data_IF_986430671038
#
_entry.id   IF_986430671038
#
_cell.length_a   1.000
_cell.length_b   1.000
_cell.length_c   1.000
_cell.angle_alpha   90.00
_cell.angle_beta   90.00
_cell.angle_gamma   90.00
#
_symmetry.space_group_name_H-M   'P 1'
#
loop_
_entity.id
_entity.type
_entity.pdbx_description
1 polymer ?
#
# COMPACT_ATOMS: atom_id res chain seq x y z
N UNK A 1 16.44 -1.11 6.54
CA UNK A 1 15.44 -1.74 5.84
C UNK A 1 14.19 -0.53 6.65
N UNK A 2 13.96 -0.24 7.53
CA UNK A 2 12.63 0.07 8.02
C UNK A 2 12.32 1.50 6.99
N UNK A 3 13.08 2.44 6.48
CA UNK A 3 13.11 3.33 5.38
C UNK A 3 12.53 2.87 4.41
N UNK A 4 12.90 1.65 3.70
CA UNK A 4 12.45 1.37 2.50
C UNK A 4 10.76 0.88 2.51
N UNK A 5 10.98 -0.18 3.81
CA UNK A 5 8.92 -0.69 3.74
C UNK A 5 8.34 0.61 3.92
N UNK A 6 9.05 1.68 4.80
CA UNK A 6 8.18 3.16 4.84
C UNK A 6 8.31 3.95 3.59
N UNK A 7 9.11 3.97 2.76
CA UNK A 7 8.91 4.47 1.39
C UNK A 7 8.20 3.56 0.17
N UNK A 8 8.14 2.10 0.35
CA UNK A 8 7.01 0.96 -0.32
C UNK A 8 5.63 1.36 0.00
N UNK A 9 5.36 1.94 1.52
CA UNK A 9 4.27 1.95 1.97
C UNK A 9 3.20 3.45 1.43
N UNK A 10 4.73 4.32 1.20
CA UNK A 10 4.34 5.72 0.99
C UNK A 10 3.55 5.60 -0.54
N UNK A 11 4.71 5.40 -1.27
CA UNK A 11 4.29 5.24 -2.73
C UNK A 11 2.69 4.06 -2.78
N UNK A 12 2.42 3.43 -2.34
CA UNK A 12 1.36 2.68 -1.96
C UNK A 12 0.12 3.56 -1.96
N UNK A 13 0.15 4.02 -0.54
CA UNK A 13 -0.62 4.46 0.13
C UNK A 13 -1.34 6.02 -0.55
N UNK A 14 0.07 6.98 -0.85
CA UNK A 14 -0.12 8.37 -1.45
C UNK A 14 -0.40 8.68 -2.81
N UNK A 15 0.35 7.39 -3.69
CA UNK A 15 0.59 7.91 -5.41
C UNK A 15 -0.33 6.32 -5.90
N UNK A 16 -0.92 5.92 -4.85
CA UNK A 16 -1.41 4.41 -5.81
C UNK A 16 -0.14 3.51 -6.27
N UNK A 17 1.18 3.68 -6.29
CA UNK A 17 2.53 3.02 -7.15
C UNK A 17 3.18 1.69 -5.77
N UNK A 18 2.40 0.09 -6.05
CA UNK A 18 2.51 -0.83 -5.59
C UNK A 18 3.55 -1.35 -6.19
N UNK A 19 4.97 -1.62 -5.06
CA UNK A 19 6.07 -1.75 -5.72
C UNK A 19 6.84 -3.02 -4.37
N UNK A 20 7.36 -3.62 -5.24
CA UNK A 20 8.14 -5.13 -4.21
C UNK A 20 9.03 -3.98 -3.19
N UNK A 21 9.67 -4.59 -1.95
CA UNK A 21 10.67 -3.83 -1.26
C UNK A 21 11.75 -2.88 -1.93
N UNK A 22 12.53 -4.04 -2.22
CA UNK A 22 13.84 -3.68 -3.07
C UNK A 22 13.48 -2.32 -4.28
N UNK A 23 12.51 -2.22 -4.88
CA UNK A 23 11.75 -1.14 -5.54
C UNK A 23 11.66 0.05 -5.39
N UNK A 24 11.83 0.31 -3.84
CA UNK A 24 11.19 1.29 -3.29
C UNK A 24 13.10 1.94 -2.50
N UNK A 25 13.88 1.17 -2.56
CA UNK A 25 15.58 1.85 -2.23
C UNK A 25 15.28 2.94 -2.94
N UNK A 26 15.20 3.07 -4.28
CA UNK A 26 15.70 4.33 -4.28
C UNK A 26 15.18 5.87 -4.28
N UNK A 27 13.59 5.75 -3.65
CA UNK A 27 13.15 6.62 -2.86
C UNK A 27 13.43 6.87 -1.55
N UNK A 28 13.49 5.86 -0.65
CA UNK A 28 13.91 5.88 0.69
C UNK A 28 15.41 6.31 0.94
N UNK A 29 16.64 6.03 -0.37
CA UNK A 29 17.77 7.00 -0.87
C UNK A 29 17.71 8.25 -1.09
N UNK A 30 16.32 8.66 -1.73
CA UNK A 30 16.04 9.79 -2.27
C UNK A 30 15.90 10.80 -1.02
N UNK A 31 15.15 10.54 0.07
CA UNK A 31 14.45 10.99 0.93
C UNK A 31 15.90 11.88 2.26
N UNK A 32 17.09 10.74 1.87
CA UNK A 32 18.16 10.81 2.85
C UNK A 32 18.98 11.32 2.27
N UNK A 33 19.20 11.91 0.85
CA UNK A 33 19.94 12.35 0.18
C UNK A 33 19.03 13.77 0.03
N UNK A 34 18.16 14.16 0.37
CA UNK A 34 17.65 15.61 0.73
C UNK A 34 17.67 16.12 1.85
N UNK A 35 17.45 15.03 2.80
CA UNK A 35 17.83 15.60 4.08
C UNK A 35 19.47 15.51 4.41
N UNK A 36 20.23 15.27 3.74
CA UNK A 36 21.74 15.64 3.70
C UNK A 36 22.43 16.55 2.53
N UNK A 37 21.35 17.43 2.65
CA UNK A 37 21.23 18.30 1.40
C UNK A 37 22.14 18.28 0.00
N UNK A 38 22.23 16.89 0.12
CA UNK A 38 22.70 16.54 -1.78
C UNK A 38 21.57 16.74 -3.14
N UNK A 39 20.29 16.73 -2.52
CA UNK A 39 19.51 16.84 -3.54
C UNK A 39 18.28 17.91 -3.37
N UNK A 40 18.68 19.28 -4.17
CA UNK A 40 17.61 20.37 -3.72
C UNK A 40 15.84 19.78 -4.14
N UNK A 41 15.03 20.73 -3.53
CA UNK A 41 13.57 20.84 -4.04
C UNK A 41 13.46 21.32 -5.31
N UNK A 42 14.50 22.02 -6.01
CA UNK A 42 13.93 22.27 -7.46
C UNK A 42 14.85 20.93 -8.48
N UNK A 43 15.89 19.98 -7.88
CA UNK A 43 16.01 18.93 -9.01
C UNK A 43 15.12 18.44 -9.33
N UNK A 44 14.92 18.17 -10.60
CA UNK A 44 14.18 16.73 -11.42
C UNK A 44 14.78 15.49 -11.19
N UNK A 45 14.29 14.61 -10.30
CA UNK A 45 14.86 13.27 -9.84
C UNK A 45 14.12 12.35 -10.58
N UNK A 46 14.68 11.45 -11.25
CA UNK A 46 14.09 9.94 -11.36
C UNK A 46 14.88 9.03 -11.07
N UNK A 47 13.33 8.25 -10.51
CA UNK A 47 14.06 7.42 -9.18
C UNK A 47 13.25 6.15 -10.27
N UNK A 48 14.03 5.16 -10.11
CA UNK A 48 13.36 3.39 -10.90
C UNK A 48 13.03 2.60 -10.28
N UNK A 49 12.03 2.16 -10.46
CA UNK A 49 11.08 1.16 -9.49
C UNK A 49 11.31 -0.07 -10.42
N UNK A 50 11.81 -1.76 -10.51
CA UNK A 50 11.99 -2.27 -10.98
C UNK A 50 11.18 -3.97 -11.18
N UNK A 51 10.42 -3.84 -9.61
CA UNK A 51 9.18 -4.03 -9.87
C UNK A 51 8.12 -4.26 -9.34
N UNK A 52 6.75 -4.92 -9.30
CA UNK A 52 5.57 -4.68 -8.48
C UNK A 52 5.29 -5.29 -7.38
N UNK A 53 4.31 -5.03 -6.56
CA UNK A 53 4.41 -5.54 -5.52
C UNK A 53 3.62 -7.14 -5.41
N UNK A 54 2.55 -7.38 -6.71
CA UNK A 54 2.27 -8.45 -6.75
C UNK A 54 2.90 -9.30 -7.35
N UNK A 55 4.46 -9.22 -7.46
CA UNK A 55 5.27 -10.19 -7.97
C UNK A 55 5.77 -11.26 -6.50
N UNK A 56 5.46 -11.38 -5.47
CA UNK A 56 5.75 -11.99 -4.07
C UNK A 56 4.38 -11.29 -3.30
N UNK A 57 4.18 -12.47 -2.97
CA UNK A 57 2.48 -12.74 -1.70
C UNK A 57 2.86 -11.54 -0.54
N UNK A 58 4.09 -12.36 0.14
CA UNK A 58 5.11 -11.61 1.41
C UNK A 58 5.68 -10.47 1.63
N UNK A 59 5.51 -9.64 0.65
CA UNK A 59 5.52 -8.00 0.46
C UNK A 59 4.37 -7.78 0.90
N UNK A 60 2.73 -8.15 1.24
CA UNK A 60 1.65 -7.87 1.86
C UNK A 60 1.16 -8.35 3.21
N UNK A 61 2.44 -8.97 3.84
CA UNK A 61 2.50 -9.54 5.08
C UNK A 61 3.29 -8.49 6.20
N UNK A 62 3.48 -7.19 5.22
CA UNK A 62 3.94 -6.13 6.14
C UNK A 62 3.20 -4.90 5.65
N UNK A 63 2.23 -4.80 5.59
CA UNK A 63 0.84 -3.60 4.76
C UNK A 63 0.29 -4.52 5.73
N UNK A 64 -0.15 -2.96 6.82
CA UNK A 64 -1.27 -3.19 7.63
C UNK A 64 -2.48 -3.61 7.34
N UNK A 65 -3.07 -4.68 8.06
CA UNK A 65 -4.88 -5.02 7.09
C UNK A 65 -5.30 -3.33 7.58
N UNK A 66 -6.18 -2.35 6.99
CA UNK A 66 -7.16 -2.25 7.05
C UNK A 66 -8.55 -3.16 7.33
N UNK A 67 -9.08 -2.37 8.42
CA UNK A 67 -10.22 -3.15 9.68
C UNK A 67 -11.48 -3.41 8.02
N UNK A 68 -11.39 -5.01 7.74
CA UNK A 68 -12.33 -5.31 6.88
C UNK A 68 -13.82 -5.15 7.53
N UNK A 69 -14.30 -4.03 6.99
CA UNK A 69 -15.91 -4.10 7.58
C UNK A 69 -16.57 -4.96 6.82
N UNK A 70 -16.78 -6.43 7.24
CA UNK A 70 -17.72 -7.49 7.41
C UNK A 70 -18.93 -6.42 7.32
N UNK A 71 -19.45 -5.86 5.80
CA UNK A 71 -20.79 -5.68 6.20
C UNK A 71 -21.66 -7.03 6.82
N UNK A 72 -22.21 -7.23 8.08
CA UNK A 72 -22.96 -8.56 8.26
C UNK A 72 -23.91 -8.03 7.93
N UNK A 73 -24.19 -8.94 6.19
CA UNK A 73 -25.54 -9.45 6.27
C UNK A 73 -26.24 -9.77 6.76
N UNK A 74 -26.75 -9.06 8.02
CA UNK A 74 -27.91 -9.22 9.05
C UNK A 74 -28.78 -10.01 8.51
N UNK A 75 -28.96 -11.28 9.12
CA UNK A 75 -30.02 -12.27 8.74
C UNK A 75 -30.98 -11.19 7.38
N UNK A 76 -31.48 -11.88 6.18
CA UNK A 76 -32.64 -11.54 5.82
C UNK A 76 -33.89 -11.89 6.11
N UNK A 77 -34.32 -10.88 6.83
CA UNK A 77 -35.90 -11.14 7.69
C UNK A 77 -36.80 -11.23 6.51
N UNK A 78 -36.43 -11.13 5.37
CA UNK A 78 -37.57 -11.56 4.42
C UNK A 78 -37.30 -13.07 3.76
N UNK A 79 -36.75 -13.84 4.58
CA UNK A 79 -36.76 -14.96 3.77
C UNK A 79 -37.81 -15.20 4.99
N UNK A 80 -37.96 -14.97 6.13
CA UNK A 80 -39.14 -15.76 7.03
C UNK A 80 -40.17 -14.67 7.03
N UNK A 81 -40.46 -13.23 6.41
CA UNK A 81 -41.31 -12.53 6.12
C UNK A 81 -41.80 -14.10 4.39
N UNK A 82 -41.24 -14.29 3.68
CA UNK A 82 -41.63 -15.00 2.77
C UNK A 82 -42.27 -16.32 3.16
N UNK A 83 -41.82 -16.50 3.71
CA UNK A 83 -42.44 -18.29 4.53
C UNK A 83 -43.43 -18.19 5.16
N UNK A 84 -43.64 -16.63 5.60
CA UNK A 84 -44.74 -16.74 6.31
C UNK A 84 -46.41 -16.03 5.28
N UNK A 85 -45.64 -15.56 4.21
CA UNK A 85 -46.74 -15.29 3.21
C UNK A 85 -47.34 -16.65 2.34
N UNK A 86 -47.00 -17.64 2.05
CA UNK A 86 -46.89 -18.73 1.07
C UNK A 86 -47.46 -19.97 1.76
#
# INVERSE_FOLDING_TARGET
DKEILQAQRDLASKEGIFVEPASAASIAGLRKSREAGRVDRSDLVVCVTTGHGLKDPSVAEHIPRRESYALKITQPDWIERLERML
#
